data_IF_339600971229
#
_entry.id   IF_339600971229
#
_cell.length_a   1.000
_cell.length_b   1.000
_cell.length_c   1.000
_cell.angle_alpha   90.00
_cell.angle_beta   90.00
_cell.angle_gamma   90.00
#
_symmetry.space_group_name_H-M   'P 1'
#
loop_
_entity.id
_entity.type
_entity.pdbx_description
1 polymer ?
#
# COMPACT_ATOMS: atom_id res chain seq x y z
N UNK A 1 -21.38 -9.58 -15.24
CA UNK A 1 -21.13 -9.48 -13.72
C UNK A 1 -21.40 -10.72 -13.47
N UNK A 2 -20.74 -11.58 -12.20
CA UNK A 2 -20.89 -12.63 -11.93
C UNK A 2 -21.25 -12.44 -10.21
N UNK A 3 -21.85 -12.50 -9.86
CA UNK A 3 -22.47 -12.54 -8.20
C UNK A 3 -21.71 -12.39 -7.44
N UNK A 4 -21.29 -11.94 -6.49
CA UNK A 4 -20.23 -11.30 -5.43
C UNK A 4 -20.93 -12.81 -4.43
N UNK A 5 -19.94 -13.33 -3.95
CA UNK A 5 -19.97 -14.27 -3.15
C UNK A 5 -19.64 -13.68 -1.32
N UNK A 6 -19.95 -14.32 -0.33
CA UNK A 6 -19.98 -13.38 1.25
C UNK A 6 -19.08 -12.73 1.04
N UNK A 7 -17.57 -13.50 0.71
CA UNK A 7 -16.17 -13.38 1.13
C UNK A 7 -16.05 -12.28 0.29
N UNK A 8 -16.02 -12.34 -0.59
CA UNK A 8 -15.74 -11.60 -1.76
C UNK A 8 -16.15 -9.65 -1.23
N UNK A 9 -17.31 -9.56 -1.35
CA UNK A 9 -18.30 -8.53 -0.35
C UNK A 9 -17.25 -7.99 1.01
N UNK A 10 -17.53 -9.23 2.11
CA UNK A 10 -16.67 -8.87 2.92
C UNK A 10 -15.16 -7.93 2.89
N UNK A 11 -13.92 -9.09 1.93
CA UNK A 11 -13.02 -8.12 0.87
C UNK A 11 -13.10 -6.89 0.43
N UNK A 12 -14.53 -6.80 -0.44
CA UNK A 12 -14.23 -5.31 -0.73
C UNK A 12 -15.06 -4.14 0.07
N UNK A 13 -15.66 -4.83 1.38
CA UNK A 13 -15.73 -3.70 2.39
C UNK A 13 -14.53 -3.02 3.14
N UNK A 14 -13.40 -4.16 3.20
CA UNK A 14 -12.34 -3.79 4.13
C UNK A 14 -11.10 -3.40 2.79
N UNK A 15 -11.13 -3.31 1.86
CA UNK A 15 -10.14 -2.75 1.12
C UNK A 15 -9.81 -1.17 1.45
N UNK A 16 -10.68 -0.47 1.22
CA UNK A 16 -10.78 0.60 1.36
C UNK A 16 -9.72 1.47 2.68
N UNK A 17 -10.30 0.75 3.85
CA UNK A 17 -9.59 1.42 4.90
C UNK A 17 -8.17 0.68 4.97
N UNK A 18 -7.86 -0.40 3.91
CA UNK A 18 -6.48 -1.59 3.80
C UNK A 18 -5.75 -0.44 2.60
N UNK A 19 -6.30 0.18 1.88
CA UNK A 19 -5.70 0.86 1.05
C UNK A 19 -5.23 2.46 1.93
N UNK A 20 -6.17 3.19 2.90
CA UNK A 20 -6.09 4.33 3.52
C UNK A 20 -4.77 4.26 4.17
N UNK A 21 -4.34 2.80 4.91
CA UNK A 21 -3.84 2.51 6.03
C UNK A 21 -2.31 2.03 4.72
N UNK A 22 -2.07 2.12 3.49
CA UNK A 22 -1.12 1.86 2.64
C UNK A 22 -0.52 3.30 2.17
N UNK A 23 -1.69 3.86 2.04
CA UNK A 23 -1.11 5.00 1.79
C UNK A 23 -0.76 5.68 2.60
N UNK A 24 -1.07 5.93 3.59
CA UNK A 24 -0.61 6.79 5.23
C UNK A 24 0.79 6.24 5.52
N UNK A 25 1.52 4.98 5.41
CA UNK A 25 2.19 4.34 5.25
C UNK A 25 3.40 4.44 4.27
N UNK A 26 2.78 4.50 2.89
CA UNK A 26 3.92 5.34 2.12
C UNK A 26 4.05 6.71 2.01
N UNK A 27 3.02 7.11 2.68
CA UNK A 27 3.25 8.99 2.67
C UNK A 27 4.61 9.26 3.81
N UNK A 28 4.14 8.47 4.88
CA UNK A 28 5.50 8.45 6.66
C UNK A 28 6.28 8.03 5.54
N UNK A 29 6.88 6.98 4.72
CA UNK A 29 8.11 7.04 4.41
C UNK A 29 8.73 7.75 3.21
N UNK A 30 8.13 8.08 1.99
CA UNK A 30 8.37 9.09 1.71
C UNK A 30 8.99 10.83 2.49
N UNK A 31 7.98 10.45 3.51
CA UNK A 31 8.38 12.23 3.99
C UNK A 31 9.73 12.10 5.21
N UNK A 32 10.07 10.62 5.18
CA UNK A 32 10.88 10.48 6.19
C UNK A 32 12.58 10.37 4.89
N UNK A 33 11.90 9.99 4.05
CA UNK A 33 13.16 9.97 3.25
C UNK A 33 13.39 11.46 2.19
N UNK A 34 12.44 12.56 2.64
CA UNK A 34 12.60 14.08 2.26
C UNK A 34 13.46 14.24 3.24
N UNK A 35 14.10 13.96 4.56
CA UNK A 35 14.86 14.67 5.55
C UNK A 35 16.20 14.75 5.16
N UNK A 36 17.05 15.74 4.74
CA UNK A 36 17.99 15.52 4.97
C UNK A 36 18.91 14.44 5.60
N UNK A 37 18.54 14.47 6.78
CA UNK A 37 19.24 13.72 7.91
C UNK A 37 19.17 11.94 7.76
N UNK A 38 17.76 11.53 6.71
CA UNK A 38 17.68 10.15 6.41
C UNK A 38 19.00 9.63 5.50
N UNK A 39 19.45 10.19 4.56
CA UNK A 39 20.68 9.92 3.72
C UNK A 39 21.63 10.36 4.60
N UNK A 40 22.28 10.82 6.11
CA UNK A 40 23.15 10.33 6.77
C UNK A 40 23.24 9.11 7.37
N UNK A 41 22.14 8.49 7.49
CA UNK A 41 22.01 7.19 8.31
C UNK A 41 22.56 5.87 7.16
N UNK A 42 22.87 4.88 8.01
CA UNK A 42 24.26 3.48 7.48
C UNK A 42 22.51 3.20 5.91
N UNK A 43 24.02 2.44 5.30
CA UNK A 43 23.38 2.30 4.10
C UNK A 43 21.93 1.22 4.08
N UNK A 44 22.07 0.58 5.26
CA UNK A 44 21.36 -0.66 5.47
C UNK A 44 19.86 -0.21 5.72
N UNK A 45 20.25 1.13 6.49
CA UNK A 45 18.82 1.68 6.99
C UNK A 45 18.22 2.31 5.52
N UNK A 46 18.84 2.81 5.07
CA UNK A 46 18.55 3.53 3.88
C UNK A 46 17.77 2.66 2.63
N UNK A 47 18.54 1.23 2.55
CA UNK A 47 18.26 0.38 1.60
C UNK A 47 16.96 -0.57 1.86
N UNK A 48 17.11 -0.43 3.41
CA UNK A 48 15.50 -1.26 3.73
C UNK A 48 14.30 -0.26 3.84
N UNK A 49 14.55 0.85 4.23
CA UNK A 49 13.06 1.97 3.84
C UNK A 49 13.17 2.15 2.54
N UNK A 50 13.75 2.28 1.76
CA UNK A 50 13.39 1.99 -0.19
C UNK A 50 12.57 0.72 -0.51
N UNK A 51 13.12 0.21 0.44
CA UNK A 51 12.59 -1.43 -0.25
C UNK A 51 11.11 -1.69 0.36
N UNK A 52 11.11 -1.06 1.48
CA UNK A 52 9.89 -0.98 2.18
C UNK A 52 9.07 0.01 1.34
N UNK A 53 8.93 1.22 0.68
CA UNK A 53 8.60 2.00 -0.12
C UNK A 53 8.00 1.28 -1.32
N UNK A 54 8.53 0.51 -2.21
CA UNK A 54 9.13 -0.02 -2.97
C UNK A 54 7.80 -1.41 -3.10
N UNK A 55 7.59 -1.86 -1.97
CA UNK A 55 6.74 -2.82 -1.14
C UNK A 55 5.56 -2.00 -1.07
N UNK A 56 5.71 -1.17 0.01
CA UNK A 56 3.68 -0.23 0.03
C UNK A 56 3.38 0.19 -1.19
N UNK A 57 4.43 0.50 -2.19
CA UNK A 57 3.58 1.40 -3.50
C UNK A 57 2.99 -0.15 -4.97
N UNK A 58 4.06 -0.90 -4.24
CA UNK A 58 3.36 -2.45 -4.95
C UNK A 58 1.82 -3.10 -4.22
N UNK A 59 1.56 -2.90 -3.03
CA UNK A 59 0.57 -2.96 -1.84
C UNK A 59 -0.75 -2.67 -2.23
N UNK A 60 -0.14 -0.94 -2.50
CA UNK A 60 -1.26 -0.26 -2.84
C UNK A 60 -1.61 -0.45 -4.41
N UNK A 61 -1.07 -0.34 -5.45
CA UNK A 61 -1.32 -0.66 -6.65
C UNK A 61 -2.47 -2.10 -6.90
N UNK A 62 -2.00 -2.87 -5.89
CA UNK A 62 -2.85 -4.39 -6.33
C UNK A 62 -4.06 -4.75 -5.51
N UNK A 63 -3.98 -3.71 -4.40
CA UNK A 63 -5.46 -3.36 -3.39
C UNK A 63 -6.25 -2.72 -4.30
N UNK A 64 -5.93 -1.42 -5.38
CA UNK A 64 -6.73 -0.92 -5.91
C UNK A 64 -6.69 -1.83 -7.19
N UNK A 65 -6.62 -2.25 -7.72
CA UNK A 65 -6.60 -3.38 -8.62
C UNK A 65 -7.41 -4.73 -8.05
N UNK A 66 -7.42 -5.38 -6.78
CA UNK A 66 -8.35 -6.10 -6.31
C UNK A 66 -9.89 -5.13 -6.27
N UNK A 67 -9.79 -4.35 -5.67
CA UNK A 67 -11.36 -3.68 -5.53
C UNK A 67 -11.89 -3.43 -6.45
N UNK A 68 -11.17 -2.91 -7.46
CA UNK A 68 -12.15 -2.71 -9.08
C UNK A 68 -12.42 -4.05 -9.48
N UNK A 69 -11.65 -5.12 -9.45
CA UNK A 69 -11.96 -6.73 -10.01
C UNK A 69 -13.24 -7.05 -9.00
N UNK A 70 -13.31 -7.17 -8.14
CA UNK A 70 -14.42 -6.93 -7.00
C UNK A 70 -15.36 -6.55 -7.49
N UNK A 71 -15.58 -4.82 -7.92
CA UNK A 71 -16.72 -3.36 -7.96
C UNK A 71 -17.45 -4.56 -9.41
N UNK A 72 -16.31 -4.71 -10.67
CA UNK A 72 -16.71 -5.59 -11.83
C UNK A 72 -17.33 -6.85 -12.11
N UNK A 73 -17.10 -7.40 -11.17
CA UNK A 73 -17.83 -8.78 -10.63
C UNK A 73 -19.20 -8.59 -10.56
#
# INVERSE_FOLDING_TARGET
MRKLSYKDKRELELLPAQIDALERKQAELVAQMGQPAFYQQSGTVINSTKAELERVEKEVALAYQRWNELEEK
#
